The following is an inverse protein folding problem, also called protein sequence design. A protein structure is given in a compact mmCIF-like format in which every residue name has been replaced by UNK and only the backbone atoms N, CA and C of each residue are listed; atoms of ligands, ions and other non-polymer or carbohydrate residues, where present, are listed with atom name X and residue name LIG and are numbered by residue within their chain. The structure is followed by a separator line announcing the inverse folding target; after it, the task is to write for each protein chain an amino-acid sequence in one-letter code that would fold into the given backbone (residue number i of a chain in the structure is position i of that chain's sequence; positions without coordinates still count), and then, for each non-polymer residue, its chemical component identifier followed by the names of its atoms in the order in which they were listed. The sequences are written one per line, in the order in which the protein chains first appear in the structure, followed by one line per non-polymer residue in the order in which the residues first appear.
data_IF_957941747311
#
_entry.id   IF_957941747311
#
_cell.length_a   1.000
_cell.length_b   1.000
_cell.length_c   1.000
_cell.angle_alpha   90.00
_cell.angle_beta   90.00
_cell.angle_gamma   90.00
#
_symmetry.space_group_name_H-M   'P 1'
#
loop_
_entity.id
_entity.type
_entity.pdbx_description
1 polymer ?
#
# COMPACT_ATOMS: atom_id res chain seq x y z
N UNK A 1 -0.95 -6.42 37.22
CA UNK A 1 -1.46 -8.07 36.81
C UNK A 1 -2.26 -7.34 35.42
N UNK A 2 -1.30 -7.72 34.65
CA UNK A 2 -1.20 -7.29 32.90
C UNK A 2 -2.74 -8.44 32.40
N UNK A 3 -3.22 -7.81 31.09
CA UNK A 3 -3.85 -8.64 30.17
C UNK A 3 -4.87 -7.82 29.32
N UNK A 4 -3.56 -7.29 29.03
CA UNK A 4 -3.29 -7.29 26.71
C UNK A 4 -3.78 -8.58 26.41
N UNK A 5 -5.41 -8.86 26.43
CA UNK A 5 -6.09 -10.00 25.63
C UNK A 5 -4.81 -10.54 24.72
N UNK A 6 -4.39 -11.17 24.28
CA UNK A 6 -3.62 -11.90 23.24
C UNK A 6 -4.74 -11.84 21.83
N UNK A 7 -6.00 -11.29 21.64
CA UNK A 7 -6.58 -11.23 20.55
C UNK A 7 -6.26 -9.68 20.51
N UNK A 8 -5.82 -8.72 21.44
CA UNK A 8 -5.41 -7.06 20.90
C UNK A 8 -4.34 -7.49 20.09
N UNK A 9 -3.63 -8.02 20.91
CA UNK A 9 -1.72 -7.79 20.18
C UNK A 9 -1.56 -8.76 18.68
N UNK A 10 -3.05 -9.85 18.56
CA UNK A 10 -2.70 -9.94 17.16
C UNK A 10 -3.72 -9.36 16.08
N UNK A 11 -4.68 -8.53 16.66
CA UNK A 11 -5.12 -7.01 15.76
C UNK A 11 -4.54 -6.82 15.34
N UNK A 12 -3.94 -5.76 16.34
CA UNK A 12 -2.77 -4.87 16.26
C UNK A 12 -1.53 -5.26 15.57
N UNK A 13 -1.03 -6.42 15.42
CA UNK A 13 -0.30 -7.02 14.17
C UNK A 13 -0.79 -6.91 13.01
N UNK A 14 -1.67 -7.35 13.03
CA UNK A 14 -2.70 -7.55 11.52
C UNK A 14 -2.76 -6.51 10.94
N UNK A 15 -3.33 -4.96 11.67
CA UNK A 15 -2.87 -4.20 10.81
C UNK A 15 -1.70 -3.32 10.38
N UNK A 16 -0.75 -3.38 11.52
CA UNK A 16 0.58 -2.83 10.81
C UNK A 16 1.24 -4.10 10.31
N UNK A 17 0.82 -5.33 9.95
CA UNK A 17 1.31 -5.74 8.49
C UNK A 17 1.21 -5.54 7.36
N UNK A 18 -0.65 -5.62 7.84
CA UNK A 18 -1.08 -5.16 6.38
C UNK A 18 -1.25 -3.95 5.46
N UNK A 19 -0.70 -2.39 6.53
CA UNK A 19 -0.32 -1.63 5.63
C UNK A 19 0.94 -1.42 5.29
N UNK A 20 2.35 -2.31 6.01
CA UNK A 20 3.70 -2.43 5.38
C UNK A 20 4.02 -3.02 4.47
N UNK A 21 2.57 -4.20 4.08
CA UNK A 21 3.11 -5.36 3.34
C UNK A 21 2.46 -4.29 1.91
N UNK A 22 1.45 -3.45 1.78
CA UNK A 22 0.85 -2.74 0.77
C UNK A 22 2.13 -1.86 0.13
N UNK A 23 2.67 -1.27 1.16
CA UNK A 23 4.17 -0.54 0.76
C UNK A 23 4.93 -1.57 0.17
N UNK A 24 5.21 -2.31 0.68
CA UNK A 24 6.24 -3.41 0.53
C UNK A 24 5.73 -4.19 -1.54
N UNK A 25 4.88 -4.56 -1.58
CA UNK A 25 4.32 -5.05 -2.78
C UNK A 25 4.17 -3.39 -3.72
N UNK A 26 3.92 -2.45 -3.32
CA UNK A 26 4.36 -1.57 -4.46
C UNK A 26 5.29 -1.51 -4.76
N UNK A 27 6.38 -1.50 -4.18
CA UNK A 27 7.51 -1.29 -4.23
C UNK A 27 8.63 -2.39 -5.44
N UNK A 28 7.98 -3.89 -4.77
CA UNK A 28 8.60 -4.98 -5.46
C UNK A 28 7.66 -4.74 -7.22
N UNK A 29 6.67 -4.10 -7.62
CA UNK A 29 5.79 -4.27 -8.80
C UNK A 29 6.75 -3.10 -9.44
N UNK A 30 7.23 -2.25 -8.80
CA UNK A 30 8.24 -1.29 -9.66
C UNK A 30 9.75 -1.92 -10.18
N UNK A 31 10.34 -2.35 -9.13
CA UNK A 31 11.84 -3.05 -9.31
C UNK A 31 11.87 -4.03 -10.33
N UNK A 32 10.15 -4.88 -10.17
CA UNK A 32 10.19 -5.88 -11.86
C UNK A 32 10.35 -5.32 -12.85
N UNK A 33 10.16 -3.89 -13.13
CA UNK A 33 10.46 -3.01 -14.62
C UNK A 33 11.64 -3.00 -14.69
N UNK A 34 12.47 -2.35 -13.91
CA UNK A 34 13.63 -2.15 -13.59
C UNK A 34 14.88 -3.17 -13.95
N UNK A 35 14.40 -4.37 -13.26
CA UNK A 35 15.42 -5.45 -13.21
C UNK A 35 15.55 -6.50 -14.95
N UNK A 36 14.65 -6.29 -15.63
CA UNK A 36 14.74 -7.04 -16.99
C UNK A 36 15.50 -6.62 -18.11
N UNK A 37 16.20 -5.22 -17.83
CA UNK A 37 17.27 -4.79 -19.13
C UNK A 37 18.70 -5.79 -18.98
N UNK A 38 18.52 -6.78 -19.67
CA UNK A 38 19.80 -6.98 -19.69
C UNK A 38 21.11 -6.19 -20.11
N UNK A 39 22.03 -5.56 -19.56
CA UNK A 39 22.95 -5.37 -20.66
C UNK A 39 23.53 -5.60 -21.78
N UNK A 40 22.64 -5.34 -22.80
CA UNK A 40 23.57 -5.69 -23.96
C UNK A 40 24.98 -5.48 -24.37
N UNK A 41 25.64 -5.86 -23.39
CA UNK A 41 27.67 -5.32 -23.90
C UNK A 41 27.90 -6.31 -24.54
N UNK A 42 26.96 -6.15 -25.72
CA UNK A 42 27.51 -7.21 -26.94
C UNK A 42 29.13 -6.94 -27.04
N UNK A 43 30.03 -7.66 -26.23
CA UNK A 43 31.47 -7.58 -26.56
C UNK A 43 31.88 -7.61 -27.78
N UNK A 44 32.43 -6.70 -28.29
CA UNK A 44 32.93 -6.73 -30.28
C UNK A 44 33.73 -7.79 -30.22
N UNK A 45 33.36 -9.32 -30.75
CA UNK A 45 34.70 -10.17 -31.50
C UNK A 45 35.03 -8.97 -32.50
N UNK A 46 36.33 -9.24 -31.77
CA UNK A 46 37.16 -8.78 -33.45
C UNK A 46 37.29 -9.61 -34.06
N UNK A 47 36.28 -9.67 -35.06
CA UNK A 47 36.62 -10.70 -36.09
C UNK A 47 38.16 -9.57 -37.26
N UNK A 48 38.71 -10.21 -37.10
CA UNK A 48 40.06 -9.89 -38.45
C UNK A 48 38.81 -9.92 -39.44
N UNK A 49 38.67 -8.45 -40.23
CA UNK A 49 37.74 -8.78 -40.95
C UNK A 49 38.82 -8.68 -42.63
N UNK A 50 38.17 -9.77 -43.27
CA UNK A 50 38.63 -9.60 -44.57
C UNK A 50 38.05 -7.84 -45.20
N UNK A 51 39.14 -7.49 -45.82
CA UNK A 51 38.64 -5.94 -46.48
C UNK A 51 37.07 -5.74 -47.38
N UNK A 52 36.52 -5.25 -47.23
CA UNK A 52 35.24 -5.21 -48.38
C UNK A 52 35.58 -5.06 -49.56
N UNK A 53 35.06 -5.65 -50.57
CA UNK A 53 35.15 -5.31 -51.91
C UNK A 53 34.69 -4.10 -52.59
N UNK A 54 35.59 -3.37 -53.09
CA UNK A 54 34.70 -1.64 -53.35
C UNK A 54 33.78 -1.93 -53.58
N UNK A 55 32.98 -2.80 -55.14
CA UNK A 55 32.02 -3.02 -55.27
C UNK A 55 30.72 -2.85 -54.11
N UNK A 56 30.96 -4.29 -52.68
CA UNK A 56 29.78 -3.92 -52.30
C UNK A 56 29.71 -2.50 -51.45
N UNK A 57 30.92 -2.29 -50.63
CA UNK A 57 31.23 -0.78 -50.40
C UNK A 57 30.49 0.35 -51.12
N UNK A 58 30.63 0.33 -52.26
CA UNK A 58 29.77 1.42 -53.47
C UNK A 58 28.09 0.98 -52.95
N UNK A 59 27.85 0.35 -53.68
CA UNK A 59 26.80 -0.51 -53.38
C UNK A 59 26.02 -0.03 -52.15
N UNK A 60 27.16 -0.40 -51.22
CA UNK A 60 25.92 0.03 -49.40
C UNK A 60 26.11 1.47 -49.17
N UNK A 61 27.07 2.45 -49.52
CA UNK A 61 27.09 3.65 -49.58
C UNK A 61 26.34 4.51 -50.75
N UNK A 62 26.06 3.93 -51.60
CA UNK A 62 25.13 4.73 -52.55
C UNK A 62 23.47 4.60 -52.26
N UNK A 63 23.18 3.08 -51.81
CA UNK A 63 22.25 2.90 -50.92
C UNK A 63 21.75 4.14 -49.86
N UNK A 64 22.73 3.45 -48.79
CA UNK A 64 22.91 4.36 -47.58
C UNK A 64 22.73 6.05 -47.74
N UNK A 65 23.12 6.36 -48.83
CA UNK A 65 23.53 8.46 -49.06
C UNK A 65 22.02 8.67 -49.74
N UNK A 66 21.20 7.11 -50.00
CA UNK A 66 19.77 7.69 -50.94
C UNK A 66 19.70 8.00 -52.52
N UNK A 67 21.39 8.13 -53.03
CA UNK A 67 21.62 7.57 -54.34
C UNK A 67 20.61 6.45 -55.66
N UNK A 68 19.65 6.53 -55.43
CA UNK A 68 18.97 5.10 -55.81
C UNK A 68 19.00 5.00 -57.49
N UNK A 69 19.31 6.42 -58.40
CA UNK A 69 19.55 6.46 -59.54
C UNK A 69 20.88 5.78 -59.96
N UNK A 70 22.26 6.17 -59.50
CA UNK A 70 23.03 6.49 -59.57
C UNK A 70 23.65 4.62 -58.99
N UNK A 71 22.95 4.65 -58.39
CA UNK A 71 22.75 2.63 -58.01
C UNK A 71 22.25 1.95 -58.87
N UNK A 72 21.29 2.12 -60.00
CA UNK A 72 20.83 1.63 -60.79
C UNK A 72 21.49 1.37 -62.25
N UNK A 73 22.35 2.88 -61.73
CA UNK A 73 23.15 2.83 -63.14
C UNK A 73 24.73 1.83 -63.05
N UNK A 74 25.18 1.80 -61.97
CA UNK A 74 25.99 1.25 -61.04
C UNK A 74 26.04 0.04 -61.69
N UNK A 75 24.68 -0.65 -60.98
CA UNK A 75 24.31 -2.13 -60.94
C UNK A 75 24.31 -2.46 -62.60
N UNK A 76 23.95 -1.98 -63.13
CA UNK A 76 23.84 -1.79 -65.02
C UNK A 76 25.25 -2.13 -65.37
N UNK A 77 25.81 -1.32 -65.40
CA UNK A 77 27.23 -1.03 -66.06
C UNK A 77 27.69 -2.34 -65.39
N UNK A 78 28.52 -2.44 -63.69
CA UNK A 78 28.62 -3.82 -63.11
C UNK A 78 28.60 -4.82 -63.80
N UNK A 79 27.31 -5.39 -64.60
CA UNK A 79 26.91 -6.34 -64.99
C UNK A 79 27.37 -7.00 -66.18
N UNK A 80 27.26 -5.92 -66.82
CA UNK A 80 27.84 -5.79 -67.91
C UNK A 80 29.08 -6.05 -68.21
N UNK A 81 29.88 -5.27 -67.54
CA UNK A 81 31.56 -5.73 -67.22
C UNK A 81 31.78 -7.24 -66.94
N UNK A 82 30.81 -7.79 -65.76
CA UNK A 82 30.57 -9.13 -65.63
C UNK A 82 30.58 -10.13 -66.57
N UNK A 83 29.54 -9.92 -67.51
CA UNK A 83 29.35 -10.65 -68.75
C UNK A 83 30.06 -10.46 -69.45
N UNK A 84 30.67 -9.47 -69.71
CA UNK A 84 31.75 -9.32 -71.30
C UNK A 84 33.20 -9.83 -70.56
N UNK A 85 33.48 -10.44 -69.26
CA UNK A 85 34.85 -11.29 -68.83
C UNK A 85 35.82 -10.03 -68.29
N UNK A 86 35.81 -8.89 -68.50
CA UNK A 86 36.46 -7.76 -67.92
C UNK A 86 36.63 -7.32 -66.15
N UNK A 87 36.12 -8.36 -65.81
CA UNK A 87 36.15 -7.98 -64.11
C UNK A 87 37.56 -7.91 -63.79
N UNK A 88 38.18 -8.97 -63.83
CA UNK A 88 39.61 -9.05 -63.53
C UNK A 88 40.42 -8.33 -64.54
N UNK A 89 40.35 -7.73 -65.15
CA UNK A 89 40.98 -6.36 -65.61
C UNK A 89 40.82 -5.37 -65.08
N UNK A 90 40.26 -5.09 -64.37
CA UNK A 90 40.08 -3.77 -63.06
C UNK A 90 40.31 -4.63 -61.56
N UNK A 91 41.75 -4.46 -60.98
CA UNK A 91 42.03 -4.79 -60.09
C UNK A 91 41.41 -3.79 -59.16
N UNK A 92 40.21 -4.29 -58.53
CA UNK A 92 39.51 -3.64 -57.48
C UNK A 92 39.74 -3.83 -56.47
N UNK A 93 40.48 -2.88 -55.80
CA UNK A 93 41.30 -2.37 -54.22
C UNK A 93 40.43 -2.71 -53.73
N UNK A 94 41.03 -3.17 -52.28
CA UNK A 94 40.71 -3.41 -51.00
C UNK A 94 39.63 -2.45 -50.69
N UNK A 95 38.57 -1.90 -49.88
CA UNK A 95 38.22 -0.73 -48.99
C UNK A 95 39.16 -0.62 -47.59
N UNK A 96 39.63 0.71 -47.71
CA UNK A 96 40.62 1.13 -46.99
C UNK A 96 39.78 0.53 -45.60
N UNK A 97 40.37 0.10 -44.29
CA UNK A 97 39.43 -0.21 -43.45
C UNK A 97 39.00 1.02 -42.27
N UNK A 98 39.96 2.33 -42.44
CA UNK A 98 39.65 3.26 -41.68
C UNK A 98 38.33 3.62 -42.04
N UNK A 99 37.83 3.56 -43.42
CA UNK A 99 35.54 4.05 -43.53
C UNK A 99 34.88 3.49 -42.82
N UNK A 100 34.89 2.07 -43.13
CA UNK A 100 34.44 1.41 -42.37
C UNK A 100 34.48 1.34 -40.56
N UNK A 101 35.48 1.36 -40.60
CA UNK A 101 35.33 1.83 -38.81
C UNK A 101 35.08 3.15 -38.33
N UNK A 102 35.40 4.24 -39.27
CA UNK A 102 34.20 5.66 -39.19
C UNK A 102 32.60 5.41 -39.11
N UNK A 103 32.28 4.83 -40.27
CA UNK A 103 30.95 4.50 -40.27
C UNK A 103 30.40 3.13 -38.90
N UNK A 104 31.38 2.29 -38.73
CA UNK A 104 30.85 1.47 -37.50
C UNK A 104 30.73 2.34 -36.26
N UNK A 105 32.07 3.60 -35.76
CA UNK A 105 31.66 4.39 -34.87
C UNK A 105 31.02 5.30 -34.56
N UNK A 106 30.61 5.78 -35.79
CA UNK A 106 29.08 6.87 -35.82
C UNK A 106 27.59 6.10 -35.50
N UNK A 107 27.65 4.39 -35.62
CA UNK A 107 26.72 3.77 -35.70
C UNK A 107 26.69 3.49 -33.83
N UNK A 108 27.78 3.37 -33.79
CA UNK A 108 28.13 2.92 -32.14
C UNK A 108 27.27 4.61 -31.23
N UNK A 109 27.90 5.27 -32.22
CA UNK A 109 27.96 7.02 -30.95
C UNK A 109 26.33 7.06 -31.45
N UNK A 110 25.90 6.75 -32.39
CA UNK A 110 24.54 7.08 -32.80
C UNK A 110 23.60 6.40 -31.37
N UNK A 111 24.03 4.79 -31.39
CA UNK A 111 23.48 3.81 -30.10
C UNK A 111 23.98 4.22 -29.23
N UNK A 112 24.73 4.80 -28.57
CA UNK A 112 25.24 5.26 -26.95
C UNK A 112 24.37 6.30 -26.70
N UNK A 113 24.15 7.40 -27.61
CA UNK A 113 23.96 8.86 -27.70
C UNK A 113 21.83 8.14 -27.11
N UNK A 114 21.16 7.37 -27.87
CA UNK A 114 20.24 7.02 -27.57
C UNK A 114 19.79 6.71 -26.31
N UNK A 115 20.95 5.02 -26.38
CA UNK A 115 20.67 4.46 -24.90
C UNK A 115 20.80 5.64 -23.82
N UNK A 116 21.85 6.33 -23.56
CA UNK A 116 21.72 7.61 -22.67
C UNK A 116 20.53 8.22 -22.50
N UNK A 117 19.93 9.06 -23.59
CA UNK A 117 18.55 9.49 -23.64
C UNK A 117 17.47 8.52 -23.08
N UNK A 118 17.36 7.38 -23.44
CA UNK A 118 16.28 6.08 -22.73
C UNK A 118 16.58 6.63 -21.40
N UNK A 119 18.34 5.68 -20.68
CA UNK A 119 18.18 5.64 -19.36
C UNK A 119 17.99 6.88 -18.61
N UNK A 120 18.12 8.10 -19.34
CA UNK A 120 17.61 9.33 -18.78
C UNK A 120 16.06 9.59 -18.26
N UNK A 121 15.40 9.54 -19.69
CA UNK A 121 13.94 9.03 -19.08
C UNK A 121 14.02 8.15 -17.90
N UNK A 122 14.29 6.69 -18.19
CA UNK A 122 13.91 5.59 -16.99
C UNK A 122 14.36 6.45 -15.57
N UNK A 123 15.30 6.44 -15.58
CA UNK A 123 15.79 7.28 -14.49
C UNK A 123 14.90 8.71 -14.01
N UNK A 124 14.18 9.65 -14.60
CA UNK A 124 13.30 10.60 -14.29
C UNK A 124 12.18 10.06 -13.82
N UNK A 125 11.56 8.95 -14.29
CA UNK A 125 10.58 8.54 -14.03
C UNK A 125 10.33 7.56 -12.80
N UNK A 126 11.53 6.99 -12.31
CA UNK A 126 11.85 6.38 -11.39
C UNK A 126 12.06 7.30 -10.10
N UNK A 127 12.62 8.57 -10.55
CA UNK A 127 13.06 9.46 -9.09
C UNK A 127 11.01 9.95 -9.00
N UNK A 128 10.57 10.22 -10.32
CA UNK A 128 9.36 10.62 -10.17
C UNK A 128 8.13 9.42 -8.94
N UNK A 129 8.37 8.43 -9.55
CA UNK A 129 8.03 7.19 -8.55
C UNK A 129 8.31 7.34 -7.25
N UNK A 130 9.67 7.19 -6.88
CA UNK A 130 9.81 7.28 -5.53
C UNK A 130 9.30 8.64 -4.91
N UNK A 131 9.79 9.64 -5.28
CA UNK A 131 8.87 10.79 -4.66
C UNK A 131 7.11 10.88 -3.99
N UNK A 132 6.59 10.09 -4.91
CA UNK A 132 5.08 9.40 -5.20
C UNK A 132 5.24 8.80 -4.14
N UNK A 133 5.92 7.83 -3.65
CA UNK A 133 6.04 6.34 -2.67
C UNK A 133 6.81 7.36 -1.45
N UNK A 134 7.44 8.07 -1.28
CA UNK A 134 8.09 8.88 -0.10
C UNK A 134 6.80 9.54 0.75
N UNK A 135 5.87 10.76 -0.72
CA UNK A 135 4.92 11.21 -0.01
C UNK A 135 4.01 10.12 1.15
N UNK A 136 3.42 8.58 -0.18
CA UNK A 136 2.67 7.67 0.54
C UNK A 136 2.82 7.39 2.20
N UNK A 137 3.98 7.04 2.14
CA UNK A 137 4.85 6.57 3.15
C UNK A 137 4.70 7.87 4.61
N UNK A 138 5.46 8.98 3.95
CA UNK A 138 4.71 10.04 5.05
C UNK A 138 3.62 10.33 5.62
N UNK A 139 3.06 10.17 4.97
CA UNK A 139 1.16 9.89 5.08
C UNK A 139 0.78 9.21 6.03
N UNK A 140 1.15 8.06 5.77
CA UNK A 140 0.85 6.84 6.51
C UNK A 140 1.60 6.81 8.07
N UNK A 141 2.60 7.24 8.04
CA UNK A 141 3.96 7.61 9.36
C UNK A 141 3.01 8.38 10.27
N UNK A 142 2.61 9.86 9.22
CA UNK A 142 1.92 11.15 10.24
C UNK A 142 0.50 10.49 10.48
N UNK A 143 -0.12 9.68 10.15
CA UNK A 143 -1.35 9.38 10.62
C UNK A 143 -1.27 8.34 11.29
N UNK A 144 -0.37 7.08 11.60
CA UNK A 144 0.00 6.39 12.54
C UNK A 144 0.31 7.30 13.75
N UNK A 145 0.98 8.01 13.67
CA UNK A 145 1.69 8.86 14.86
C UNK A 145 0.18 9.26 15.65
N UNK A 146 -0.52 10.33 14.30
CA UNK A 146 -1.84 10.48 15.39
C UNK A 146 -2.41 9.75 16.07
N UNK A 147 -3.19 8.29 15.55
CA UNK A 147 -3.57 7.01 15.93
C UNK A 147 -3.20 7.21 17.37
N UNK A 148 -1.53 6.96 17.38
CA UNK A 148 -1.39 6.40 18.46
C UNK A 148 -1.09 7.19 19.82
N UNK A 149 -1.11 8.90 19.34
CA UNK A 149 -1.51 9.58 20.23
C UNK A 149 -3.27 10.06 20.82
N UNK A 150 -3.69 9.67 19.82
CA UNK A 150 -5.76 10.01 19.98
C UNK A 150 -5.66 8.23 21.27
N UNK A 151 -5.12 7.50 20.28
CA UNK A 151 -5.28 5.85 21.64
C UNK A 151 -4.73 6.15 23.40
N UNK A 152 -3.72 6.65 23.28
CA UNK A 152 -3.00 7.39 24.82
C UNK A 152 -3.53 8.02 25.59
N UNK A 153 -4.55 9.69 24.69
CA UNK A 153 -5.49 9.91 25.61
C UNK A 153 -6.32 9.10 25.81
N UNK A 154 -7.45 8.46 24.71
CA UNK A 154 -8.44 7.49 25.41
C UNK A 154 -8.03 6.51 26.14
N UNK A 155 -6.97 6.06 26.38
CA UNK A 155 -6.51 4.88 27.22
C UNK A 155 -6.40 5.85 28.77
N UNK A 156 -5.48 6.74 28.87
CA UNK A 156 -5.63 7.83 30.13
C UNK A 156 -6.95 7.86 30.84
N UNK A 157 -7.65 8.32 29.75
CA UNK A 157 -9.15 8.88 30.10
C UNK A 157 -10.06 7.62 30.58
N UNK A 158 -9.68 6.66 29.72
CA UNK A 158 -10.65 4.77 30.15
C UNK A 158 -10.12 4.65 31.90
N UNK A 159 -8.84 4.67 31.96
CA UNK A 159 -8.22 4.78 33.33
C UNK A 159 -8.78 5.34 34.09
N UNK A 160 -8.77 6.99 34.24
CA UNK A 160 -9.38 7.52 34.93
C UNK A 160 -10.61 7.24 34.98
N UNK A 161 -11.48 7.39 34.48
CA UNK A 161 -13.10 6.77 34.60
C UNK A 161 -13.08 5.46 35.14
N UNK A 162 -12.46 4.01 35.33
CA UNK A 162 -12.28 3.23 35.87
C UNK A 162 -12.18 3.53 37.29
N UNK A 163 -10.99 4.09 37.62
CA UNK A 163 -10.29 4.58 38.74
C UNK A 163 -11.56 5.27 40.06
N UNK A 164 -12.64 6.07 39.02
CA UNK A 164 -13.78 6.95 39.79
C UNK A 164 -14.72 6.11 40.02
N UNK A 165 -15.04 5.05 39.50
CA UNK A 165 -15.97 3.97 39.42
C UNK A 165 -15.32 3.07 40.55
N UNK A 166 -14.35 2.59 40.38
CA UNK A 166 -13.74 2.12 42.15
C UNK A 166 -13.82 2.74 42.94
N UNK A 167 -13.52 4.00 43.23
CA UNK A 167 -13.53 4.67 45.05
C UNK A 167 -15.34 5.02 44.53
N UNK A 168 -16.71 4.96 43.65
CA UNK A 168 -17.75 5.03 43.78
C UNK A 168 -18.45 4.00 44.32
N UNK A 169 -17.84 2.82 43.61
CA UNK A 169 -18.60 1.65 43.78
C UNK A 169 -18.69 0.94 45.77
N UNK A 170 -17.78 1.30 46.73
CA UNK A 170 -18.50 1.16 47.99
C UNK A 170 -19.21 2.06 48.25
N UNK A 171 -19.42 3.28 48.11
CA UNK A 171 -20.06 4.11 48.64
C UNK A 171 -21.50 3.91 48.51
N UNK A 172 -21.92 3.10 46.86
CA UNK A 172 -23.19 2.59 46.76
C UNK A 172 -23.40 1.49 47.33
N UNK A 173 -22.12 0.39 47.10
CA UNK A 173 -22.74 -0.80 48.41
C UNK A 173 -23.27 -0.04 49.69
N UNK A 174 -22.93 0.55 50.12
CA UNK A 174 -23.33 0.59 51.64
C UNK A 174 -24.24 1.34 51.81
N UNK A 175 -24.80 2.50 50.51
CA UNK A 175 -26.58 3.24 50.10
C UNK A 175 -27.31 1.99 50.44
N UNK A 176 -27.05 0.51 49.62
CA UNK A 176 -27.65 -0.30 49.34
C UNK A 176 -28.34 -1.08 50.59
N UNK A 177 -27.19 -1.03 51.38
CA UNK A 177 -27.24 -1.61 52.38
C UNK A 177 -28.10 -1.29 53.84
N UNK A 178 -27.87 0.18 53.78
CA UNK A 178 -28.66 1.25 54.74
C UNK A 178 -30.31 0.60 54.11
N UNK A 179 -30.46 1.14 52.60
CA UNK A 179 -31.61 0.63 52.26
C UNK A 179 -32.63 -0.43 52.48
N UNK A 180 -31.65 -1.15 52.06
CA UNK A 180 -31.96 -2.63 52.66
C UNK A 180 -32.18 -2.94 53.81
N UNK A 181 -31.58 -2.62 54.91
CA UNK A 181 -31.95 -2.56 56.45
C UNK A 181 -33.55 -1.55 56.81
N UNK A 182 -33.38 -0.09 56.13
CA UNK A 182 -34.52 0.28 56.27
C UNK A 182 -35.95 -0.19 55.81
N UNK A 183 -36.02 -0.87 54.61
CA UNK A 183 -36.99 -1.32 54.63
C UNK A 183 -37.36 -2.78 55.28
N UNK A 184 -36.54 -3.80 55.52
CA UNK A 184 -36.92 -4.88 56.36
C UNK A 184 -37.03 -4.19 57.39
N UNK A 185 -36.78 -3.31 58.11
CA UNK A 185 -37.56 -2.65 59.49
C UNK A 185 -38.96 -2.08 59.31
N UNK A 186 -39.02 -1.29 58.15
CA UNK A 186 -40.46 -1.14 57.76
C UNK A 186 -41.38 -1.95 57.50
N UNK A 187 -41.00 -3.19 57.07
CA UNK A 187 -41.99 -4.18 57.00
C UNK A 187 -42.09 -5.27 58.24
N UNK A 188 -41.16 -5.30 59.13
CA UNK A 188 -41.17 -5.49 60.32
C UNK A 188 -42.47 -4.87 61.45
N UNK A 189 -42.11 -3.41 61.38
CA UNK A 189 -42.94 -2.39 61.94
C UNK A 189 -44.66 -2.30 61.30
N UNK A 190 -44.59 -3.00 60.08
CA UNK A 190 -45.75 -3.05 59.28
C UNK A 190 -46.42 -4.06 59.64
N UNK A 191 -46.33 -5.16 60.50
CA UNK A 191 -46.28 -6.40 60.86
C UNK A 191 -47.05 -6.50 61.92
N UNK A 192 -45.38 -5.83 62.75
CA UNK A 192 -45.94 -5.82 64.44
C UNK A 192 -47.72 -4.61 64.64
N UNK A 193 -47.67 -3.72 63.55
CA UNK A 193 -48.92 -3.06 63.49
C UNK A 193 -50.25 -4.29 63.13
N UNK A 194 -50.21 -3.78 61.95
CA UNK A 194 -51.29 -5.34 61.47
C UNK A 194 -51.36 -6.82 62.48
N UNK A 195 -50.10 -7.20 63.39
CA UNK A 195 -50.78 -8.29 64.31
C UNK A 195 -51.77 -7.21 65.41
N UNK A 196 -51.29 -6.19 66.07
CA UNK A 196 -51.95 -5.73 67.18
C UNK A 196 -53.40 -5.10 66.95
N UNK A 197 -53.31 -4.98 65.60
CA UNK A 197 -54.68 -4.81 64.77
C UNK A 197 -55.80 -5.67 64.70
N UNK A 198 -55.27 -6.92 64.88
CA UNK A 198 -55.52 -8.26 64.86
C UNK A 198 -55.96 -8.42 66.78
N UNK A 199 -55.40 -8.17 66.97
CA UNK A 199 -55.40 -8.48 68.44
C UNK A 199 -56.34 -7.61 69.53
N UNK A 200 -56.58 -6.97 68.87
CA UNK A 200 -57.87 -6.32 69.97
C UNK A 200 -58.90 -5.71 68.71
N UNK A 201 -59.66 -6.98 68.89
CA UNK A 201 -60.71 -5.84 68.21
C UNK A 201 -61.59 -7.37 67.34
N UNK A 202 -62.33 -8.28 67.78
CA UNK A 202 -63.36 -8.85 66.92
C UNK A 202 -64.77 -7.67 67.07
N UNK A 203 -64.46 -6.84 66.01
CA UNK A 203 -65.77 -6.53 65.43
C UNK A 203 -65.44 -4.66 64.62
N UNK A 204 -66.00 -5.30 63.40
CA UNK A 204 -66.43 -4.46 62.30
C UNK A 204 -64.99 -3.35 60.92
N UNK A 205 -65.15 -4.00 59.74
CA UNK A 205 -65.22 -3.58 58.61
C UNK A 205 -64.53 -2.02 58.97
N UNK A 206 -63.53 -2.10 57.83
CA UNK A 206 -63.16 -1.05 56.37
C UNK A 206 -62.56 -0.99 56.21
N UNK A 207 -62.13 -1.17 54.53
CA UNK A 207 -60.98 -1.33 53.52
C UNK A 207 -60.16 0.18 54.00
N UNK A 208 -59.05 0.45 53.23
CA UNK A 208 -58.38 0.33 51.76
C UNK A 208 -56.96 0.33 51.48
N UNK A 209 -57.08 0.38 50.05
CA UNK A 209 -56.01 0.77 49.57
C UNK A 209 -54.48 0.06 49.19
N UNK A 210 -55.14 -0.39 47.68
CA UNK A 210 -53.91 -0.93 46.81
C UNK A 210 -53.06 0.79 46.68
N UNK A 211 -51.71 0.47 46.68
CA UNK A 211 -50.51 1.22 45.98
C UNK A 211 -49.21 0.41 45.61
N UNK A 212 -49.38 0.68 43.81
CA UNK A 212 -48.13 0.34 43.07
C UNK A 212 -46.97 -0.58 43.37
N UNK A 213 -47.51 -1.77 42.81
CA UNK A 213 -46.01 -2.28 41.72
C UNK A 213 -45.50 -1.75 41.04
N UNK A 214 -44.77 -0.92 41.21
CA UNK A 214 -43.66 -0.96 39.69
C UNK A 214 -41.94 -0.74 39.92
N UNK A 215 -41.63 -2.05 39.28
CA UNK A 215 -39.60 -1.70 39.30
C UNK A 215 -39.19 -3.19 39.93
N UNK A 216 -39.89 -4.01 38.78
CA UNK A 216 -39.14 -5.31 38.80
C UNK A 216 -37.56 -5.49 37.59
N UNK A 217 -36.80 -5.79 38.06
CA UNK A 217 -35.26 -6.07 37.57
C UNK A 217 -35.10 -5.68 36.01
N UNK A 218 -34.36 -5.47 35.61
CA UNK A 218 -33.52 -5.27 34.49
C UNK A 218 -32.22 -5.52 34.41
N UNK A 219 -31.78 -6.90 34.90
CA UNK A 219 -30.62 -7.17 33.75
C UNK A 219 -30.58 -7.24 32.34
N UNK A 220 -29.96 -5.99 32.04
CA UNK A 220 -29.45 -6.13 30.27
C UNK A 220 -27.90 -6.47 30.44
N UNK A 221 -27.75 -7.48 29.96
CA UNK A 221 -26.28 -8.01 29.54
C UNK A 221 -26.20 -6.69 27.83
N UNK A 222 -24.69 -6.32 28.01
CA UNK A 222 -24.67 -5.25 26.69
C UNK A 222 -24.50 -5.92 25.23
N UNK A 223 -25.52 -5.51 24.79
CA UNK A 223 -25.49 -6.03 23.26
C UNK A 223 -24.16 -4.76 22.81
N UNK A 224 -23.84 -5.40 21.74
CA UNK A 224 -22.64 -4.85 20.70
C UNK A 224 -23.69 -3.89 19.94
N UNK A 225 -22.68 -2.70 20.11
CA UNK A 225 -23.76 -1.50 18.88
C UNK A 225 -22.44 -1.77 17.86
N UNK A 226 -22.94 -2.05 16.65
CA UNK A 226 -21.97 -1.58 15.84
C UNK A 226 -21.95 -0.36 15.38
N UNK A 227 -21.12 0.59 15.37
CA UNK A 227 -20.72 1.43 14.62
C UNK A 227 -20.70 1.29 13.35
N UNK A 228 -21.34 1.04 12.29
CA UNK A 228 -21.53 1.10 10.92
C UNK A 228 -20.82 2.80 10.82
N UNK A 229 -19.48 2.57 10.40
CA UNK A 229 -18.45 3.12 9.59
C UNK A 229 -19.10 3.06 8.22
N UNK A 230 -19.76 4.67 7.95
CA UNK A 230 -20.34 5.34 6.61
C UNK A 230 -19.10 5.38 5.83
N UNK A 231 -18.60 5.22 4.62
CA UNK A 231 -18.09 4.60 4.13
C UNK A 231 -18.12 6.23 3.07
N UNK A 232 -16.89 7.40 3.29
CA UNK A 232 -16.88 8.30 2.54
C UNK A 232 -15.78 8.20 1.70
N UNK A 233 -16.42 7.99 0.28
CA UNK A 233 -15.35 8.18 -0.64
C UNK A 233 -14.76 9.28 -1.01
N UNK A 234 -13.47 9.40 -0.62
CA UNK A 234 -13.14 10.74 -1.15
C UNK A 234 -11.85 10.20 -2.12
N UNK A 235 -12.10 10.14 -3.51
CA UNK A 235 -11.26 10.80 -4.64
C UNK A 235 -10.27 11.41 -4.45
N UNK A 236 -8.61 10.43 -4.54
CA UNK A 236 -7.95 11.01 -5.08
C UNK A 236 -6.63 9.54 -5.37
#
# INVERSE_FOLDING_TARGET
MDGLTSSDLHQRKQFYTSSICVCVLSETLTQHHFSNRKPSVSMSKHHTRQPEAVDVFLRTFLFQMGMTQTLDCFQAEWNELEQKGLRDTVQVDLVPDIYSDIQRLEIKLKNARREKKEYRRDTCTAAETLVKAEKTRDFHRMHHQRVIQERDTLFTERRRLRNQCDIYEPAILRMNEKCERLLQQTALLTLKRDNKCFGQGSSSSSAPRKILQQGQTVKQKPKQSQISGSSRETAC
#
